data_IF_454040912629
#
_entry.id   IF_454040912629
#
_cell.length_a   1.000
_cell.length_b   1.000
_cell.length_c   1.000
_cell.angle_alpha   90.00
_cell.angle_beta   90.00
_cell.angle_gamma   90.00
#
_symmetry.space_group_name_H-M   'P 1'
#
loop_
_entity.id
_entity.type
_entity.pdbx_description
1 polymer ?
#
# COMPACT_ATOMS: atom_id res chain seq x y z
N UNK A 1 -1.13 -9.58 -17.47
CA UNK A 1 -1.17 -10.63 -16.68
C UNK A 1 -1.74 -10.00 -14.79
N UNK A 2 -2.12 -8.61 -15.13
CA UNK A 2 -2.40 -7.57 -14.31
C UNK A 2 -4.05 -7.95 -13.41
N UNK A 3 -4.42 -8.54 -14.18
CA UNK A 3 -5.83 -8.84 -13.86
C UNK A 3 -6.69 -9.60 -12.84
N UNK A 4 -5.90 -10.67 -12.47
CA UNK A 4 -6.41 -11.30 -11.74
C UNK A 4 -6.31 -11.55 -10.15
N UNK A 5 -5.21 -11.46 -9.43
CA UNK A 5 -5.05 -11.16 -7.66
C UNK A 5 -5.17 -9.47 -7.62
N UNK A 6 -5.66 -8.03 -8.43
CA UNK A 6 -6.31 -7.19 -8.16
C UNK A 6 -7.52 -7.22 -8.19
N UNK A 7 -8.51 -7.91 -9.09
CA UNK A 7 -9.76 -8.18 -9.55
C UNK A 7 -10.29 -8.83 -8.29
N UNK A 8 -9.39 -9.75 -7.78
CA UNK A 8 -10.60 -10.36 -5.90
C UNK A 8 -9.83 -9.18 -5.05
N UNK A 9 -9.08 -8.47 -5.13
CA UNK A 9 -9.69 -7.61 -4.20
C UNK A 9 -10.31 -6.94 -4.02
N UNK A 10 -10.68 -6.10 -5.07
CA UNK A 10 -11.86 -5.20 -5.37
C UNK A 10 -13.35 -5.87 -5.19
N UNK A 11 -12.91 -7.18 -5.90
CA UNK A 11 -14.24 -7.75 -5.68
C UNK A 11 -15.04 -8.28 -3.92
N UNK A 12 -14.12 -8.89 -3.05
CA UNK A 12 -13.73 -9.13 -2.41
C UNK A 12 -14.15 -8.22 -1.12
N UNK A 13 -13.38 -6.64 -1.67
CA UNK A 13 -13.48 -5.10 -0.91
C UNK A 13 -15.19 -4.92 -0.87
N UNK A 14 -15.85 -5.77 -1.71
CA UNK A 14 -17.85 -5.10 -1.97
C UNK A 14 -19.08 -6.59 -1.52
N UNK A 15 -18.13 -7.51 -1.41
CA UNK A 15 -19.07 -8.89 -0.97
C UNK A 15 -19.21 -9.47 -0.44
N UNK A 16 -18.17 -9.24 0.94
CA UNK A 16 -17.85 -10.59 2.49
C UNK A 16 -17.49 -9.30 3.51
N UNK A 17 -18.12 -9.19 4.25
CA UNK A 17 -18.28 -8.48 5.50
C UNK A 17 -17.13 -7.44 6.15
N UNK A 18 -17.03 -6.66 5.05
CA UNK A 18 -15.64 -5.86 5.28
C UNK A 18 -15.84 -4.16 5.22
N UNK A 19 -17.23 -4.18 5.55
CA UNK A 19 -17.91 -2.77 5.93
C UNK A 19 -17.40 -1.84 6.89
N UNK A 20 -16.59 -2.39 7.48
CA UNK A 20 -16.18 -1.67 8.46
C UNK A 20 -14.25 -1.41 8.91
N UNK A 21 -13.69 -1.85 8.07
CA UNK A 21 -12.04 -1.51 7.88
C UNK A 21 -11.33 -1.35 6.48
N UNK A 22 -11.66 -0.08 5.95
CA UNK A 22 -10.65 0.43 4.66
C UNK A 22 -9.46 0.60 5.75
N UNK A 23 -8.02 -0.34 5.38
CA UNK A 23 -7.03 0.50 6.35
C UNK A 23 -6.36 1.48 6.39
N UNK A 24 -6.30 2.21 4.95
CA UNK A 24 -5.96 3.89 4.52
C UNK A 24 -6.80 4.89 5.37
N UNK A 25 -8.15 4.54 4.68
CA UNK A 25 -9.42 5.33 5.54
C UNK A 25 -9.23 5.33 7.58
N UNK A 26 -9.30 3.91 7.50
CA UNK A 26 -9.01 4.09 9.30
C UNK A 26 -7.86 4.56 9.64
N UNK A 27 -6.11 4.49 9.13
CA UNK A 27 -5.67 5.37 9.14
C UNK A 27 -5.35 7.10 9.62
N UNK A 28 -6.01 7.56 7.86
CA UNK A 28 -6.99 8.49 7.92
C UNK A 28 -7.67 9.11 9.11
N UNK A 29 -8.41 8.24 9.51
CA UNK A 29 -9.33 8.73 10.98
C UNK A 29 -9.04 8.29 12.31
N UNK A 30 -7.67 7.86 12.27
CA UNK A 30 -6.92 7.60 13.68
C UNK A 30 -6.14 8.88 13.63
N UNK A 31 -5.74 9.00 12.20
CA UNK A 31 -4.39 10.35 12.81
C UNK A 31 -5.35 11.85 12.95
N UNK A 32 -5.90 12.27 11.95
CA UNK A 32 -6.81 13.64 11.87
C UNK A 32 -8.24 13.24 12.12
N UNK A 33 -8.53 12.95 12.90
CA UNK A 33 -10.51 12.74 13.37
C UNK A 33 -10.55 14.25 13.38
N UNK A 34 -9.89 15.59 13.03
CA UNK A 34 -10.11 16.63 13.21
C UNK A 34 -10.51 17.45 11.77
N UNK A 35 -10.09 16.29 10.83
CA UNK A 35 -10.54 16.90 9.40
C UNK A 35 -11.85 16.41 8.51
N UNK A 36 -12.72 16.77 9.26
CA UNK A 36 -13.77 16.37 8.90
C UNK A 36 -14.44 16.05 7.70
N UNK A 37 -14.03 17.13 6.58
CA UNK A 37 -14.34 17.35 5.42
C UNK A 37 -13.88 16.14 4.60
N UNK A 38 -12.47 16.31 5.39
CA UNK A 38 -11.35 15.63 3.90
C UNK A 38 -11.33 14.08 3.84
N UNK A 39 -11.63 13.88 5.44
CA UNK A 39 -12.28 12.26 5.66
C UNK A 39 -13.47 11.80 4.97
N UNK A 40 -14.77 12.96 5.36
CA UNK A 40 -15.74 12.49 4.63
C UNK A 40 -15.61 12.61 3.01
N UNK A 41 -14.76 13.44 2.25
CA UNK A 41 -14.73 13.28 0.67
C UNK A 41 -13.73 12.03 0.64
N UNK A 42 -12.84 11.56 1.34
CA UNK A 42 -11.92 10.28 1.13
C UNK A 42 -13.10 9.00 0.93
N UNK A 43 -13.93 9.13 2.19
CA UNK A 43 -14.92 8.04 2.36
C UNK A 43 -15.82 8.13 1.14
N UNK A 44 -16.18 9.57 0.93
CA UNK A 44 -17.43 9.53 -0.65
C UNK A 44 -16.63 8.82 -1.34
N UNK A 45 -15.15 8.86 -1.67
CA UNK A 45 -14.34 8.91 -2.75
C UNK A 45 -14.42 6.98 -3.23
N UNK A 46 -14.12 6.47 -2.07
CA UNK A 46 -14.63 5.03 -1.28
C UNK A 46 -15.87 4.60 -1.62
N UNK A 47 -16.93 4.99 -1.16
CA UNK A 47 -18.35 4.37 -1.52
C UNK A 47 -18.93 4.24 -2.78
N UNK A 48 -18.13 5.36 -3.93
CA UNK A 48 -18.23 5.03 -5.11
C UNK A 48 -17.35 4.17 -5.88
N UNK A 49 -16.31 4.08 -5.50
CA UNK A 49 -15.24 3.29 -6.02
C UNK A 49 -15.74 1.52 -6.67
N UNK A 50 -15.44 1.46 -8.02
CA UNK A 50 -16.15 0.27 -8.59
C UNK A 50 -15.05 -0.81 -8.96
N UNK A 51 -14.45 -0.37 -9.34
CA UNK A 51 -12.96 -0.82 -10.24
C UNK A 51 -11.33 -0.80 -9.17
N UNK A 52 -10.68 -1.29 -9.89
CA UNK A 52 -8.96 -1.09 -9.50
C UNK A 52 -9.00 0.27 -9.50
N UNK A 53 -9.03 0.79 -10.75
CA UNK A 53 -8.54 2.27 -10.79
C UNK A 53 -9.59 3.43 -10.34
N UNK A 54 -10.78 2.89 -9.71
CA UNK A 54 -11.45 3.95 -9.28
C UNK A 54 -10.88 3.92 -7.59
N UNK A 55 -10.35 2.55 -7.33
CA UNK A 55 -9.96 2.27 -5.86
C UNK A 55 -8.65 2.99 -5.45
N UNK A 56 -8.03 3.07 -6.43
CA UNK A 56 -6.85 3.78 -6.62
C UNK A 56 -6.58 5.37 -5.88
N UNK A 57 -7.92 6.03 -6.10
CA UNK A 57 -8.45 7.80 -6.06
C UNK A 57 -8.47 7.49 -4.75
N UNK A 58 -8.96 6.37 -3.90
CA UNK A 58 -9.30 6.21 -2.35
C UNK A 58 -8.04 6.64 -1.96
N UNK A 59 -6.69 5.32 -2.30
CA UNK A 59 -5.13 5.70 -1.81
C UNK A 59 -4.22 7.09 -1.93
N UNK A 60 -5.18 7.57 -3.27
CA UNK A 60 -4.47 8.82 -3.63
C UNK A 60 -5.39 9.95 -2.32
N UNK A 61 -6.91 10.04 -2.27
CA UNK A 61 -7.39 10.99 -1.46
C UNK A 61 -6.42 10.82 -0.29
N UNK A 62 -6.47 9.85 0.65
CA UNK A 62 -6.20 9.80 2.18
C UNK A 62 -4.64 9.88 2.23
N UNK A 63 -3.53 9.80 0.92
CA UNK A 63 -2.74 10.21 1.24
C UNK A 63 -2.58 11.77 0.35
N UNK A 64 -3.30 12.43 -0.19
CA UNK A 64 -3.30 13.84 0.02
C UNK A 64 -3.37 14.46 1.17
N UNK A 65 -4.62 14.03 2.15
CA UNK A 65 -5.44 14.49 3.27
C UNK A 65 -4.12 14.43 4.15
N UNK A 66 -3.37 13.44 4.44
CA UNK A 66 -2.50 13.20 5.76
C UNK A 66 -1.12 14.07 4.70
N UNK A 67 -0.85 14.35 3.98
CA UNK A 67 0.50 15.19 3.10
C UNK A 67 1.18 14.86 3.48
N UNK A 68 2.44 15.68 3.50
CA UNK A 68 4.10 14.99 3.80
C UNK A 68 4.26 14.82 5.15
N UNK A 69 2.92 14.67 6.00
CA UNK A 69 3.16 14.15 7.72
C UNK A 69 3.98 12.76 7.40
N UNK A 70 4.39 12.77 8.27
CA UNK A 70 5.08 10.98 8.32
C UNK A 70 5.29 10.50 10.01
N UNK A 71 5.07 11.53 10.50
CA UNK A 71 5.77 11.51 12.65
C UNK A 71 4.26 12.06 12.91
N UNK A 72 3.54 11.25 13.66
CA UNK A 72 2.48 11.00 14.34
C UNK A 72 3.14 10.97 16.05
N UNK A 73 3.58 11.58 16.59
CA UNK A 73 4.53 11.51 18.25
C UNK A 73 3.44 10.52 18.75
N UNK A 74 3.63 9.59 19.37
CA UNK A 74 2.82 8.58 20.56
C UNK A 74 1.86 7.86 19.81
N UNK A 75 1.57 7.71 18.07
CA UNK A 75 0.86 7.13 17.39
C UNK A 75 0.96 6.35 16.25
N UNK A 76 1.70 6.70 15.23
CA UNK A 76 2.36 6.41 14.08
C UNK A 76 3.27 6.61 13.23
N UNK A 77 4.21 6.09 12.77
CA UNK A 77 5.38 6.63 11.98
C UNK A 77 5.31 6.20 10.57
N UNK A 78 5.19 6.20 9.55
CA UNK A 78 5.09 6.24 8.36
C UNK A 78 6.62 6.20 7.66
N UNK A 79 7.39 5.11 7.53
CA UNK A 79 8.38 4.94 6.50
C UNK A 79 8.27 5.30 5.10
N UNK A 80 9.54 5.47 4.68
CA UNK A 80 9.61 5.88 3.08
C UNK A 80 9.26 4.84 2.15
N UNK A 81 9.19 5.06 1.30
CA UNK A 81 8.66 3.45 0.13
C UNK A 81 10.05 2.69 0.39
N UNK A 82 9.98 1.29 0.71
CA UNK A 82 11.57 0.37 0.86
C UNK A 82 12.05 1.13 2.00
N UNK A 83 11.90 1.65 2.80
CA UNK A 83 12.94 1.93 3.69
C UNK A 83 12.01 1.42 5.38
N UNK A 84 11.13 0.37 5.08
CA UNK A 84 10.62 -0.23 6.20
C UNK A 84 11.34 -1.35 6.39
N UNK A 85 11.18 -2.18 7.61
CA UNK A 85 11.98 -3.19 7.49
C UNK A 85 11.30 -4.35 6.34
N UNK A 86 10.29 -4.14 5.67
CA UNK A 86 9.59 -5.06 5.15
C UNK A 86 9.34 -4.69 3.55
N UNK A 87 9.38 -5.20 2.51
CA UNK A 87 10.01 -5.14 1.34
C UNK A 87 8.94 -5.92 0.31
N UNK A 88 7.78 -5.32 -0.67
CA UNK A 88 7.23 -6.09 -1.16
C UNK A 88 7.96 -6.25 -2.49
N UNK A 89 8.15 -8.16 -2.99
CA UNK A 89 9.14 -8.56 -3.52
C UNK A 89 9.03 -8.55 -4.74
N UNK A 90 7.51 -7.83 -5.01
CA UNK A 90 7.26 -7.71 -6.54
C UNK A 90 8.23 -6.33 -7.24
N UNK A 91 8.64 -5.28 -6.19
CA UNK A 91 9.52 -4.47 -6.54
C UNK A 91 10.62 -4.33 -6.69
N UNK A 92 11.69 -5.27 -6.95
CA UNK A 92 12.58 -5.75 -7.59
C UNK A 92 12.47 -6.88 -7.73
N UNK A 93 11.68 -7.62 -8.46
CA UNK A 93 11.89 -8.91 -9.06
C UNK A 93 11.97 -10.00 -7.87
N UNK A 94 11.62 -9.79 -6.75
CA UNK A 94 12.41 -10.67 -5.74
C UNK A 94 13.95 -11.00 -5.47
N UNK A 95 14.46 -10.08 -6.14
CA UNK A 95 15.91 -9.79 -5.79
C UNK A 95 16.36 -9.14 -4.12
N UNK A 96 17.15 -9.65 -3.27
CA UNK A 96 17.41 -9.22 -2.18
C UNK A 96 18.77 -8.84 -1.79
N UNK A 97 19.23 -8.33 -0.69
CA UNK A 97 20.30 -7.35 -0.23
C UNK A 97 20.47 -7.80 1.40
N UNK A 98 21.42 -8.12 1.76
CA UNK A 98 21.88 -7.99 3.07
C UNK A 98 20.78 -7.49 4.09
N UNK A 99 20.43 -5.78 3.67
CA UNK A 99 19.75 -5.29 4.62
C UNK A 99 17.79 -5.42 4.45
N UNK A 100 17.28 -5.99 3.77
CA UNK A 100 16.40 -6.87 3.77
C UNK A 100 15.79 -7.64 5.20
N UNK A 101 15.28 -7.63 5.96
CA UNK A 101 14.32 -7.65 6.99
C UNK A 101 13.59 -9.32 6.36
N UNK A 102 12.53 -8.65 5.53
CA UNK A 102 11.18 -9.60 5.38
C UNK A 102 10.92 -9.16 3.49
N UNK A 103 9.93 -10.07 2.78
CA UNK A 103 9.17 -9.82 2.21
C UNK A 103 7.27 -9.79 2.28
N UNK A 104 6.99 -8.68 2.23
CA UNK A 104 5.63 -9.12 1.84
C UNK A 104 4.65 -9.24 1.25
N UNK A 105 3.44 -10.00 1.01
CA UNK A 105 2.85 -10.55 0.01
C UNK A 105 3.05 -11.82 -0.85
N UNK A 106 3.94 -12.25 -0.03
CA UNK A 106 3.85 -13.87 -0.63
C UNK A 106 2.82 -14.32 0.33
N UNK A 107 2.12 -15.45 -0.26
CA UNK A 107 0.81 -15.63 0.33
C UNK A 107 0.35 -17.06 -0.53
N UNK A 108 1.48 -17.82 -1.34
CA UNK A 108 1.32 -19.05 -1.94
C UNK A 108 1.43 -20.29 -0.79
N UNK A 109 0.29 -21.35 -0.73
CA UNK A 109 1.56 -22.69 0.24
C UNK A 109 2.13 -23.32 -0.66
N UNK A 110 2.44 -22.98 -1.83
CA UNK A 110 3.73 -23.38 -2.43
C UNK A 110 4.71 -22.14 -3.29
N UNK A 111 6.36 -22.44 -3.54
CA UNK A 111 6.32 -21.37 -4.43
C UNK A 111 6.73 -21.30 -5.42
N UNK A 112 5.36 -21.87 -6.11
CA UNK A 112 4.90 -21.80 -7.07
C UNK A 112 3.39 -21.16 -7.86
N UNK A 113 3.03 -20.76 -6.62
CA UNK A 113 1.29 -20.61 -6.27
C UNK A 113 0.99 -19.47 -7.20
N UNK A 114 1.96 -18.41 -6.59
CA UNK A 114 1.60 -16.94 -6.66
C UNK A 114 2.73 -17.19 -8.01
N UNK A 115 2.37 -17.04 -9.06
CA UNK A 115 3.35 -16.55 -10.63
C UNK A 115 4.26 -15.73 -10.76
N UNK A 116 4.49 -15.35 -9.67
CA UNK A 116 5.61 -14.40 -8.95
C UNK A 116 6.96 -15.24 -8.76
N UNK A 117 7.96 -15.44 -8.95
CA UNK A 117 9.43 -15.77 -9.04
C UNK A 117 9.54 -16.19 -7.34
N UNK A 118 9.46 -16.77 -6.18
CA UNK A 118 9.78 -16.69 -4.97
C UNK A 118 11.20 -16.45 -4.83
N UNK A 119 11.20 -15.22 -3.85
CA UNK A 119 12.96 -15.41 -3.22
C UNK A 119 13.96 -16.46 -2.59
N UNK A 120 12.38 -17.49 -2.13
CA UNK A 120 13.56 -18.83 -1.80
C UNK A 120 13.23 -19.96 -2.52
N UNK A 121 13.81 -20.59 -1.82
CA UNK A 121 14.52 -22.30 -2.69
C UNK A 121 13.07 -22.91 -2.10
N UNK A 122 12.71 -23.18 -1.15
CA UNK A 122 11.86 -23.84 -0.15
C UNK A 122 10.90 -23.33 0.80
N UNK A 123 10.02 -23.74 1.21
CA UNK A 123 8.77 -23.08 2.18
C UNK A 123 9.47 -22.98 3.65
N UNK A 124 9.55 -21.75 3.93
CA UNK A 124 10.12 -21.39 5.82
C UNK A 124 9.09 -22.49 6.55
N UNK A 125 9.93 -23.10 7.39
CA UNK A 125 9.17 -23.90 8.28
C UNK A 125 9.51 -23.19 9.67
N UNK A 126 8.39 -23.08 10.13
CA UNK A 126 7.97 -22.30 11.07
C UNK A 126 8.45 -23.07 12.34
N UNK A 127 9.23 -24.07 12.38
CA UNK A 127 10.17 -24.68 13.55
C UNK A 127 11.45 -23.92 13.51
N UNK A 128 11.62 -23.71 12.65
CA UNK A 128 13.20 -23.55 12.58
C UNK A 128 13.46 -21.67 12.78
N UNK A 129 12.02 -20.97 13.06
CA UNK A 129 12.19 -19.80 13.06
C UNK A 129 12.87 -19.13 14.33
N UNK A 130 13.11 -18.40 14.31
CA UNK A 130 14.08 -17.67 15.64
C UNK A 130 15.31 -17.76 15.95
N UNK A 131 16.17 -19.02 15.24
CA UNK A 131 17.49 -18.34 15.57
C UNK A 131 17.92 -17.69 13.61
N UNK A 132 18.44 -16.45 14.21
CA UNK A 132 18.96 -15.59 12.99
C UNK A 132 18.02 -16.11 11.51
N UNK A 133 18.65 -16.38 10.62
CA UNK A 133 17.88 -16.57 8.99
C UNK A 133 17.98 -17.73 8.65
N UNK A 134 18.02 -18.91 10.24
CA UNK A 134 17.87 -20.22 9.59
C UNK A 134 16.77 -20.95 9.27
N UNK A 135 15.49 -20.24 9.59
CA UNK A 135 13.89 -19.97 8.48
C UNK A 135 13.71 -20.06 7.47
N UNK A 136 14.57 -18.94 6.76
CA UNK A 136 14.24 -18.45 5.51
C UNK A 136 15.40 -19.34 4.31
N UNK A 137 15.14 -20.07 3.64
CA UNK A 137 15.87 -20.36 2.77
C UNK A 137 15.69 -19.52 1.71
N UNK A 138 16.83 -18.69 1.55
CA UNK A 138 16.79 -17.46 0.51
C UNK A 138 17.31 -17.91 -0.60
N UNK A 139 16.67 -17.54 -1.66
CA UNK A 139 17.93 -18.39 -2.94
C UNK A 139 18.61 -17.05 -3.57
N UNK A 140 19.95 -17.82 -3.06
CA UNK A 140 21.03 -16.89 -3.09
C UNK A 140 21.38 -16.80 -5.09
N UNK A 141 20.63 -17.21 -5.97
CA UNK A 141 20.92 -16.52 -7.39
C UNK A 141 20.24 -15.09 -7.53
N UNK A 142 19.19 -15.10 -6.67
CA UNK A 142 18.42 -13.72 -6.63
C UNK A 142 19.32 -12.41 -5.17
N UNK A 143 20.44 -12.90 -4.93
CA UNK A 143 21.68 -11.94 -3.69
C UNK A 143 22.09 -11.10 -5.05
N UNK A 144 21.77 -10.00 -4.85
CA UNK A 144 22.49 -8.66 -5.56
C UNK A 144 22.74 -7.36 -4.37
N UNK A 145 23.87 -6.66 -5.34
CA UNK A 145 24.36 -5.46 -4.32
C UNK A 145 22.93 -4.64 -4.27
N UNK A 146 23.16 -3.72 -3.77
CA UNK A 146 22.19 -2.11 -2.70
C UNK A 146 21.81 -1.67 -4.26
N UNK A 147 22.80 -1.48 -5.30
CA UNK A 147 22.50 -0.04 -6.39
C UNK A 147 21.70 -1.09 -7.61
N UNK A 148 21.93 -2.64 -7.55
CA UNK A 148 21.17 -2.77 -8.07
C UNK A 148 19.57 -3.24 -8.17
N UNK A 149 19.42 -2.97 -6.66
CA UNK A 149 17.99 -2.79 -5.60
C UNK A 149 17.71 -1.09 -5.90
N UNK A 150 18.38 -0.69 -5.86
CA UNK A 150 17.66 0.91 -6.17
C UNK A 150 17.50 0.92 -7.78
N UNK A 151 18.28 0.65 -8.42
CA UNK A 151 17.75 0.39 -9.68
C UNK A 151 16.80 -0.08 -10.06
N UNK A 152 16.55 -0.91 -9.76
CA UNK A 152 15.20 -1.91 -10.01
C UNK A 152 13.93 -1.11 -9.36
N UNK A 153 13.91 -0.48 -8.42
CA UNK A 153 12.88 0.36 -7.36
C UNK A 153 12.86 1.85 -8.45
N UNK A 154 14.00 2.73 -8.45
CA UNK A 154 14.14 3.29 -9.30
C UNK A 154 13.20 3.62 -10.79
N UNK A 155 13.18 2.29 -11.68
CA UNK A 155 12.36 1.50 -12.85
C UNK A 155 10.80 0.99 -12.30
N UNK A 156 10.72 0.59 -11.30
CA UNK A 156 9.25 0.48 -10.76
C UNK A 156 8.57 1.77 -10.29
N UNK A 157 9.20 2.55 -9.91
CA UNK A 157 8.77 4.12 -9.17
C UNK A 157 8.30 4.79 -10.59
N UNK A 158 8.96 4.52 -12.02
CA UNK A 158 8.98 5.09 -12.72
C UNK A 158 7.45 4.25 -13.49
N UNK A 159 7.85 3.30 -13.51
CA UNK A 159 6.25 2.51 -14.13
C UNK A 159 5.64 2.63 -13.16
N UNK A 160 5.09 2.77 -12.49
CA UNK A 160 4.22 3.12 -11.95
C UNK A 160 3.70 4.41 -11.67
N UNK A 161 4.39 5.21 -11.79
CA UNK A 161 3.94 7.22 -12.34
C UNK A 161 3.23 7.05 -13.68
N UNK A 162 4.23 6.24 -14.39
CA UNK A 162 3.65 5.90 -15.96
C UNK A 162 1.87 5.07 -15.67
N UNK A 163 1.87 4.00 -15.29
CA UNK A 163 0.92 3.29 -15.36
C UNK A 163 -0.52 3.32 -13.89
N UNK A 164 0.08 4.61 -13.22
CA UNK A 164 -1.44 4.80 -12.03
C UNK A 164 -2.35 5.15 -13.10
N UNK A 165 -3.54 4.66 -12.13
CA UNK A 165 -4.87 4.75 -13.11
C UNK A 165 -4.82 6.47 -12.87
N UNK A 166 -5.37 7.01 -14.07
CA UNK A 166 -5.47 8.43 -14.24
C UNK A 166 -6.46 9.26 -13.39
N UNK A 167 -7.56 8.33 -12.91
CA UNK A 167 -8.41 9.09 -12.04
C UNK A 167 -8.23 8.99 -10.47
N UNK A 168 -7.13 7.99 -10.15
CA UNK A 168 -6.08 8.43 -9.07
C UNK A 168 -4.92 9.49 -8.81
N UNK A 169 -4.83 10.24 -9.99
CA UNK A 169 -4.13 11.14 -10.48
C UNK A 169 -4.37 12.80 -10.14
N UNK A 170 -5.78 12.88 -10.06
CA UNK A 170 -6.68 13.74 -9.21
C UNK A 170 -6.19 14.31 -8.11
N UNK A 171 -6.22 15.93 -7.84
CA UNK A 171 -6.45 16.61 -6.73
C UNK A 171 -7.33 16.84 -6.05
N UNK A 172 -7.97 15.47 -5.10
CA UNK A 172 -9.25 16.09 -4.53
C UNK A 172 -9.82 16.74 -4.18
N UNK A 173 -8.86 17.76 -3.28
CA UNK A 173 -9.38 19.45 -2.63
C UNK A 173 -9.86 19.92 -3.67
N UNK A 174 -9.27 19.86 -5.18
CA UNK A 174 -10.19 20.50 -5.52
C UNK A 174 -11.05 20.21 -6.82
N UNK A 175 -11.08 18.93 -6.81
CA UNK A 175 -12.72 18.65 -7.63
C UNK A 175 -13.76 18.60 -6.95
N UNK A 176 -13.50 18.70 -5.37
CA UNK A 176 -14.50 18.24 -4.06
C UNK A 176 -15.07 19.90 -3.79
N UNK A 177 -16.42 20.16 -3.73
CA UNK A 177 -16.91 21.54 -3.14
C UNK A 177 -16.62 21.32 -1.57
N UNK A 178 -15.50 21.99 -0.62
CA UNK A 178 -15.36 21.77 0.43
C UNK A 178 -16.27 23.13 1.50
N UNK A 179 -16.17 24.40 0.53
CA UNK A 179 -16.69 25.28 1.38
C UNK A 179 -18.27 25.26 1.24
N UNK A 180 -18.84 24.97 0.21
CA UNK A 180 -20.43 25.00 -0.14
C UNK A 180 -21.33 23.71 0.76
N UNK A 181 -20.24 22.99 1.38
CA UNK A 181 -21.24 22.12 2.34
C UNK A 181 -21.03 22.82 3.76
N UNK A 182 -20.62 23.71 4.23
CA UNK A 182 -20.40 23.97 5.51
C UNK A 182 -20.53 26.02 5.68
N UNK A 183 -20.56 26.63 4.53
CA UNK A 183 -20.72 28.31 5.15
C UNK A 183 -22.14 28.44 5.24
N UNK A 184 -22.22 29.61 6.08
CA UNK A 184 -20.97 30.34 6.69
C UNK A 184 -20.39 29.89 8.35
N UNK A 185 -20.51 28.47 8.31
CA UNK A 185 -20.19 28.13 9.59
C UNK A 185 -19.35 26.67 9.98
N UNK A 186 -18.21 26.54 8.53
CA UNK A 186 -17.51 26.12 8.48
C UNK A 186 -16.41 25.46 9.91
N UNK A 187 -16.08 26.48 10.41
CA UNK A 187 -15.16 26.64 12.06
C UNK A 187 -16.15 25.76 12.90
N UNK A 188 -17.25 24.99 12.49
CA UNK A 188 -18.25 24.60 13.94
C UNK A 188 -18.46 23.55 13.43
N UNK A 189 -17.14 22.60 13.03
CA UNK A 189 -17.40 21.10 12.63
C UNK A 189 -15.81 20.83 13.10
N UNK A 190 -14.96 21.86 13.55
CA UNK A 190 -13.57 21.43 14.17
C UNK A 190 -13.43 21.60 16.01
#
# INVERSE_FOLDING_TARGET
MYGMQDQELVSSAKTTSWCHDHRELHVLDTLIPDAIQERKNCHDVWLHATSYDTYMAVVSCVRQALGATRLWPGKLRLYRKAHGWVRDGYLANSKWHDGDFMFHLWKGNNLTDDNWRSPFTEMPDLKSCGNGRNGWHWDETKHVNVEEIKTDLANFEKYLGETYPSYGKQVFFLEMPVIGQCYPDCERLT
#
